data_IF_405082500231
#
_entry.id   IF_405082500231
#
_cell.length_a   1.000
_cell.length_b   1.000
_cell.length_c   1.000
_cell.angle_alpha   90.00
_cell.angle_beta   90.00
_cell.angle_gamma   90.00
#
_symmetry.space_group_name_H-M   'P 1'
#
loop_
_entity.id
_entity.type
_entity.pdbx_description
1 polymer ?
#
# COMPACT_ATOMS: atom_id res chain seq x y z
N UNK A 1 20.33 4.52 25.56
CA UNK A 1 20.38 3.12 26.16
C UNK A 1 19.69 2.59 24.96
N UNK A 2 19.75 1.52 24.72
CA UNK A 2 19.34 0.38 23.77
C UNK A 2 17.35 0.30 24.13
N UNK A 3 16.69 0.11 23.31
CA UNK A 3 15.43 -0.22 23.20
C UNK A 3 14.56 -1.33 23.85
N UNK A 4 15.73 -2.56 23.95
CA UNK A 4 15.86 -3.66 23.79
C UNK A 4 17.60 -4.32 24.38
N UNK A 5 17.37 -5.22 25.42
CA UNK A 5 18.93 -5.93 25.46
C UNK A 5 18.84 -7.43 24.51
N UNK A 6 17.92 -8.34 24.22
CA UNK A 6 17.70 -9.05 23.13
C UNK A 6 18.79 -9.06 22.17
N UNK A 7 19.12 -9.81 20.89
CA UNK A 7 19.86 -9.83 20.03
C UNK A 7 18.55 -9.45 18.60
N UNK A 8 18.60 -8.28 18.09
CA UNK A 8 18.35 -7.59 16.85
C UNK A 8 18.81 -8.30 15.86
N UNK A 9 18.25 -9.71 15.33
CA UNK A 9 19.19 -9.97 13.83
C UNK A 9 18.46 -9.25 12.59
N UNK A 10 17.56 -8.18 13.10
CA UNK A 10 16.53 -7.59 11.97
C UNK A 10 17.30 -6.63 11.74
N UNK A 11 18.08 -5.60 12.75
CA UNK A 11 18.72 -4.98 12.32
C UNK A 11 20.04 -5.27 11.76
N UNK A 12 20.60 -6.10 11.67
CA UNK A 12 21.96 -6.71 10.68
C UNK A 12 21.09 -6.78 9.65
N UNK A 13 20.21 -7.31 9.60
CA UNK A 13 19.70 -7.61 8.23
C UNK A 13 19.26 -6.46 7.40
N UNK A 14 18.45 -5.35 7.75
CA UNK A 14 17.88 -4.58 7.08
C UNK A 14 19.34 -3.19 6.96
N UNK A 15 20.47 -3.76 7.62
CA UNK A 15 21.82 -2.83 7.35
C UNK A 15 22.58 -3.30 6.33
N UNK A 16 22.66 -4.35 6.63
CA UNK A 16 23.38 -5.16 5.30
C UNK A 16 22.60 -5.23 4.00
N UNK A 17 21.00 -5.63 4.07
CA UNK A 17 20.41 -4.90 2.68
C UNK A 17 21.07 -3.65 2.23
N UNK A 18 20.49 -2.77 3.30
CA UNK A 18 21.30 -1.05 2.88
C UNK A 18 22.81 -1.19 1.85
N UNK A 19 24.11 -2.16 2.96
CA UNK A 19 25.29 -1.94 2.48
C UNK A 19 25.60 -2.86 1.14
N UNK A 20 24.75 -3.69 0.49
CA UNK A 20 24.61 -4.20 -0.67
C UNK A 20 24.08 -3.42 -1.73
N UNK A 21 23.98 -2.12 -1.47
CA UNK A 21 23.35 -1.30 -2.38
C UNK A 21 24.63 -0.35 -3.11
N UNK A 22 25.88 -0.49 -2.05
CA UNK A 22 27.35 0.09 -2.44
C UNK A 22 27.09 1.44 -2.17
N UNK A 23 25.83 2.22 -1.02
CA UNK A 23 25.74 3.77 -0.92
C UNK A 23 26.88 3.84 0.03
N UNK A 24 27.81 5.24 0.00
CA UNK A 24 29.29 5.30 0.93
C UNK A 24 29.66 4.36 0.76
N UNK A 25 30.51 3.90 -0.27
CA UNK A 25 31.14 2.95 -0.52
C UNK A 25 32.63 2.44 0.13
N UNK A 26 33.28 4.07 0.08
CA UNK A 26 34.19 4.75 0.53
C UNK A 26 34.61 4.03 2.40
N UNK A 27 33.28 4.86 3.08
CA UNK A 27 33.21 4.62 4.33
C UNK A 27 32.30 3.36 4.94
N UNK A 28 32.35 2.56 4.07
CA UNK A 28 31.42 1.26 4.29
C UNK A 28 31.82 0.75 5.80
N UNK A 29 33.17 0.44 5.95
CA UNK A 29 34.02 -0.22 7.05
C UNK A 29 34.13 0.22 7.97
N UNK A 30 33.96 1.47 8.10
CA UNK A 30 33.92 2.89 9.47
C UNK A 30 32.98 3.06 10.15
N UNK A 31 33.13 3.48 10.90
CA UNK A 31 32.20 4.58 12.02
C UNK A 31 31.54 5.62 11.31
N UNK A 32 31.98 6.11 9.98
CA UNK A 32 31.79 7.02 9.28
C UNK A 32 30.68 6.94 8.07
N UNK A 33 30.16 5.16 8.09
CA UNK A 33 29.63 4.99 7.09
C UNK A 33 28.10 5.76 7.05
N UNK A 34 27.73 6.43 6.27
CA UNK A 34 26.62 7.18 6.16
C UNK A 34 25.99 7.32 4.91
N UNK A 35 25.66 6.04 4.36
CA UNK A 35 24.82 5.60 3.03
C UNK A 35 23.77 6.83 2.54
N UNK A 36 22.68 6.92 3.99
CA UNK A 36 21.66 7.82 3.55
C UNK A 36 22.38 9.84 3.29
N UNK A 37 23.59 9.46 3.68
CA UNK A 37 24.10 11.10 3.22
C UNK A 37 24.00 11.77 1.49
N UNK A 38 23.89 10.51 0.49
CA UNK A 38 23.94 10.37 -0.39
C UNK A 38 22.78 11.21 -1.35
N UNK A 39 21.63 11.32 -0.25
CA UNK A 39 20.31 11.42 -0.85
C UNK A 39 19.79 12.11 0.12
N UNK A 40 19.96 12.23 1.47
CA UNK A 40 19.73 13.12 2.65
C UNK A 40 20.51 14.30 2.65
N UNK A 41 20.42 15.73 2.85
CA UNK A 41 20.72 17.03 3.02
C UNK A 41 20.65 17.29 4.82
N UNK A 42 21.79 17.76 5.56
CA UNK A 42 21.38 18.39 6.99
C UNK A 42 19.90 19.36 6.41
N UNK A 43 19.13 19.28 6.70
CA UNK A 43 17.63 20.50 6.36
C UNK A 43 16.68 19.89 5.79
N UNK A 44 16.63 19.27 5.54
CA UNK A 44 15.58 17.99 4.87
C UNK A 44 14.27 17.34 5.70
N UNK A 45 13.18 17.81 5.04
CA UNK A 45 12.29 16.99 5.70
C UNK A 45 11.78 15.65 5.18
N UNK A 46 12.32 15.06 6.00
CA UNK A 46 12.57 13.30 5.32
C UNK A 46 10.98 12.32 6.06
N UNK A 47 10.48 12.02 5.04
CA UNK A 47 9.21 11.11 5.56
C UNK A 47 9.52 9.86 5.08
N UNK A 48 9.03 8.66 6.40
CA UNK A 48 9.12 7.55 6.71
C UNK A 48 7.56 6.92 6.71
N UNK A 49 7.38 6.11 5.66
CA UNK A 49 6.20 5.82 5.17
C UNK A 49 5.93 4.18 5.08
N UNK A 50 5.32 3.56 6.48
CA UNK A 50 5.53 2.50 6.85
C UNK A 50 3.72 1.98 6.31
N UNK A 51 3.31 0.73 5.77
CA UNK A 51 2.69 -0.17 5.62
C UNK A 51 1.59 -0.31 6.74
N UNK A 52 0.78 0.51 7.81
CA UNK A 52 -0.03 0.02 8.69
C UNK A 52 -1.41 -0.19 8.56
N UNK A 53 -2.13 -0.48 7.65
CA UNK A 53 -3.31 -1.13 7.15
C UNK A 53 -4.53 -1.38 8.15
N UNK A 54 -4.45 -2.36 9.29
CA UNK A 54 -4.90 -2.29 10.57
C UNK A 54 -4.45 -2.79 11.75
N UNK A 55 -5.08 -2.95 13.19
CA UNK A 55 -4.33 -3.64 14.42
C UNK A 55 -4.79 -4.94 14.72
N UNK A 56 -5.40 -5.57 13.45
CA UNK A 56 -5.95 -6.86 13.70
C UNK A 56 -5.70 -8.06 12.44
N UNK A 57 -5.49 -8.90 12.29
CA UNK A 57 -5.20 -9.89 11.30
C UNK A 57 -6.98 -10.19 10.57
N UNK A 58 -7.81 -9.71 10.22
CA UNK A 58 -9.07 -10.35 9.50
C UNK A 58 -8.96 -12.02 9.83
N UNK A 59 -8.18 -12.47 9.12
CA UNK A 59 -8.23 -13.86 9.64
C UNK A 59 -8.36 -14.73 11.07
N UNK A 60 -7.63 -13.74 12.09
CA UNK A 60 -7.35 -14.38 13.42
C UNK A 60 -5.92 -14.57 13.70
N UNK A 61 -4.93 -14.50 12.54
CA UNK A 61 -3.67 -15.35 12.33
C UNK A 61 -2.53 -14.18 12.95
N UNK A 62 -1.29 -14.11 12.62
CA UNK A 62 -0.48 -12.79 13.64
C UNK A 62 -0.77 -11.57 12.63
N UNK A 63 -0.38 -10.62 13.60
CA UNK A 63 -0.48 -9.17 13.08
C UNK A 63 0.57 -8.56 12.15
N UNK A 64 1.43 -8.83 12.73
CA UNK A 64 2.62 -8.65 12.24
C UNK A 64 3.13 -9.20 10.25
N UNK A 65 2.78 -9.71 9.71
CA UNK A 65 2.15 -9.98 8.37
C UNK A 65 1.06 -9.11 8.00
N UNK A 66 0.65 -7.93 8.47
CA UNK A 66 -0.82 -7.03 8.41
C UNK A 66 0.30 -5.81 8.14
N UNK A 67 1.03 -5.52 8.90
CA UNK A 67 1.62 -4.04 9.03
C UNK A 67 3.42 -4.33 9.11
N UNK A 68 3.92 -2.71 8.71
CA UNK A 68 5.34 -3.06 9.10
C UNK A 68 5.98 -2.77 10.19
N UNK A 69 6.58 -3.50 10.73
CA UNK A 69 7.13 -3.26 12.26
C UNK A 69 8.19 -2.82 12.30
N UNK A 70 8.51 -1.47 13.22
CA UNK A 70 9.43 -1.05 14.48
C UNK A 70 10.84 -1.16 14.03
N UNK A 71 10.92 -2.72 14.36
CA UNK A 71 12.54 -3.39 14.43
C UNK A 71 13.01 -3.18 13.00
N UNK A 72 12.24 -2.86 12.10
CA UNK A 72 12.81 -2.89 10.73
C UNK A 72 12.47 -0.91 10.29
N UNK A 73 11.97 -0.25 11.13
CA UNK A 73 11.82 0.77 10.50
C UNK A 73 13.07 1.92 11.70
N UNK A 74 13.54 1.26 12.44
CA UNK A 74 14.46 1.80 13.64
C UNK A 74 16.17 1.61 13.15
N UNK A 75 16.69 0.91 12.07
CA UNK A 75 17.67 0.99 11.54
C UNK A 75 17.74 2.39 10.09
N UNK A 76 16.46 2.18 9.40
CA UNK A 76 16.36 3.24 8.31
C UNK A 76 16.22 4.57 9.24
N UNK A 77 15.87 4.42 10.13
CA UNK A 77 15.65 5.96 11.18
C UNK A 77 16.97 6.15 11.59
N UNK A 78 18.01 5.23 12.29
CA UNK A 78 19.52 5.86 12.20
C UNK A 78 20.06 6.63 11.00
N UNK A 79 19.88 5.99 10.30
CA UNK A 79 20.84 6.39 8.50
C UNK A 79 19.82 8.09 8.49
N UNK A 80 18.54 7.99 9.21
CA UNK A 80 18.36 9.32 8.37
C UNK A 80 18.50 10.27 9.29
N UNK A 81 18.71 9.94 10.75
CA UNK A 81 19.18 10.41 11.60
C UNK A 81 20.69 10.94 11.56
N UNK A 82 21.46 10.05 11.35
CA UNK A 82 22.95 10.36 11.11
C UNK A 82 23.06 11.81 9.70
N UNK A 83 22.13 11.18 8.68
CA UNK A 83 22.19 12.27 7.27
C UNK A 83 21.95 13.73 7.65
N UNK A 84 20.72 13.71 8.81
CA UNK A 84 20.44 15.01 9.26
C UNK A 84 21.23 15.92 9.82
N UNK A 85 22.37 15.25 10.67
CA UNK A 85 23.21 15.50 11.57
C UNK A 85 22.67 17.15 12.57
N UNK A 86 21.29 16.50 13.19
CA UNK A 86 20.12 17.18 13.92
C UNK A 86 19.98 18.64 13.55
N UNK A 87 19.58 18.66 11.97
CA UNK A 87 18.98 19.69 11.11
C UNK A 87 18.12 19.04 10.11
N UNK A 88 16.89 19.27 10.37
CA UNK A 88 15.66 18.78 9.62
C UNK A 88 14.31 18.25 10.45
N UNK A 89 14.00 17.51 9.95
CA UNK A 89 12.77 17.18 10.63
C UNK A 89 11.77 15.81 9.44
N UNK A 90 11.93 14.67 10.57
CA UNK A 90 11.61 13.71 10.78
C UNK A 90 9.96 13.04 10.44
N UNK A 91 8.73 12.91 9.36
CA UNK A 91 8.00 12.44 9.65
C UNK A 91 7.33 11.13 9.73
N UNK A 92 7.16 10.14 10.50
CA UNK A 92 6.59 8.78 10.27
C UNK A 92 5.20 8.95 10.59
N UNK A 93 4.82 8.49 8.90
CA UNK A 93 2.85 8.35 8.90
C UNK A 93 2.80 7.40 7.83
N UNK A 94 1.14 7.16 7.61
CA UNK A 94 0.13 6.60 6.61
C UNK A 94 -0.84 6.96 6.93
N UNK A 95 -2.05 6.47 6.03
CA UNK A 95 -3.22 6.34 5.96
C UNK A 95 -3.85 4.91 6.09
N UNK A 96 -4.03 4.43 7.02
CA UNK A 96 -4.14 2.99 7.61
C UNK A 96 -5.78 2.97 7.16
N UNK A 97 -6.56 1.65 6.69
CA UNK A 97 -7.95 1.36 6.38
C UNK A 97 -8.69 2.01 7.16
N UNK A 98 -9.61 2.58 6.40
CA UNK A 98 -11.05 3.61 7.49
C UNK A 98 -11.13 3.06 9.05
N UNK A 99 -11.35 1.34 8.88
CA UNK A 99 -11.92 0.53 10.12
C UNK A 99 -10.48 0.98 11.12
N UNK A 100 -8.80 1.18 11.02
CA UNK A 100 -8.01 0.89 11.63
C UNK A 100 -8.24 1.78 12.53
N UNK A 101 -7.83 1.48 13.79
CA UNK A 101 -7.05 2.13 14.99
C UNK A 101 -5.74 2.69 15.02
N UNK A 102 -5.91 3.59 15.19
CA UNK A 102 -4.04 3.78 14.81
C UNK A 102 -3.03 3.79 15.78
N UNK A 103 -3.40 4.41 17.08
CA UNK A 103 -2.73 4.34 17.57
C UNK A 103 -2.53 2.83 18.65
N UNK A 104 -3.55 1.81 18.01
CA UNK A 104 -3.56 0.30 18.64
C UNK A 104 -2.35 0.09 17.50
N UNK A 105 -2.77 0.07 16.31
CA UNK A 105 -1.44 -0.21 15.18
C UNK A 105 0.31 0.16 15.70
N UNK A 106 0.08 1.73 15.99
CA UNK A 106 1.30 1.64 15.99
C UNK A 106 1.87 1.17 17.82
N UNK A 107 1.18 1.26 18.66
CA UNK A 107 1.90 0.41 19.75
C UNK A 107 1.59 -1.05 19.42
N UNK A 108 1.28 -1.75 18.96
CA UNK A 108 1.36 -3.11 18.73
C UNK A 108 2.84 -3.69 17.34
N UNK A 109 2.93 -2.93 16.63
CA UNK A 109 4.14 -3.12 15.85
C UNK A 109 5.24 -1.93 16.35
N UNK A 110 5.30 -1.35 17.45
CA UNK A 110 6.46 -1.39 18.35
C UNK A 110 6.52 0.22 17.63
N UNK A 111 6.16 0.85 17.15
CA UNK A 111 6.59 2.07 16.03
C UNK A 111 6.35 3.34 16.96
N UNK A 112 5.31 3.35 17.90
CA UNK A 112 5.37 4.35 19.23
C UNK A 112 6.29 4.49 19.55
N UNK A 113 6.37 2.91 20.54
CA UNK A 113 8.11 2.93 21.48
C UNK A 113 9.22 3.56 20.57
N UNK A 114 9.57 3.43 19.22
CA UNK A 114 10.57 3.74 18.33
C UNK A 114 10.77 5.01 18.19
N UNK A 115 9.60 5.72 17.86
CA UNK A 115 9.36 7.73 17.77
C UNK A 115 9.68 8.23 19.46
N UNK A 116 8.94 7.43 20.18
CA UNK A 116 8.91 8.08 21.31
C UNK A 116 10.43 8.45 22.02
N UNK A 117 11.38 7.24 21.38
CA UNK A 117 12.78 6.80 22.07
C UNK A 117 13.72 8.06 21.25
N UNK A 118 13.16 8.74 19.95
CA UNK A 118 13.84 9.73 19.45
C UNK A 118 13.89 10.85 20.09
N UNK A 119 12.34 11.26 20.12
CA UNK A 119 12.00 11.98 20.87
C UNK A 119 12.49 12.59 22.17
N UNK A 120 12.53 11.72 22.98
CA UNK A 120 13.75 11.90 24.45
C UNK A 120 14.92 11.90 23.90
N UNK A 121 15.15 11.86 23.10
CA UNK A 121 16.86 12.67 22.81
C UNK A 121 16.98 13.77 21.90
N UNK A 122 16.01 14.20 22.09
CA UNK A 122 15.99 15.66 21.22
C UNK A 122 15.92 15.71 19.71
N UNK A 123 15.81 14.45 18.94
CA UNK A 123 15.46 14.22 17.61
C UNK A 123 13.88 14.81 17.37
N UNK A 124 14.16 15.65 16.35
CA UNK A 124 12.46 16.20 15.69
C UNK A 124 11.90 15.27 14.48
N UNK A 125 10.93 14.32 15.46
CA UNK A 125 10.51 13.25 14.96
C UNK A 125 8.90 13.69 15.17
N UNK A 126 8.21 13.41 14.27
CA UNK A 126 6.57 12.89 14.52
C UNK A 126 5.88 11.89 14.15
N UNK A 127 4.82 11.42 14.58
CA UNK A 127 4.10 10.20 14.41
C UNK A 127 2.68 10.49 13.49
N UNK A 128 2.28 10.28 12.46
CA UNK A 128 0.93 10.90 12.29
C UNK A 128 0.22 9.82 11.08
N UNK A 129 -1.21 10.08 11.71
CA UNK A 129 -2.29 9.45 11.22
C UNK A 129 -3.19 10.59 9.86
N UNK A 130 -2.46 9.81 8.42
CA UNK A 130 -2.79 10.67 7.82
C UNK A 130 -4.61 11.24 7.17
N UNK A 131 -5.28 10.05 7.67
CA UNK A 131 -6.54 9.88 7.78
C UNK A 131 -7.33 11.08 8.55
N UNK A 132 -8.30 12.10 7.29
CA UNK A 132 -9.56 12.80 7.50
C UNK A 132 -10.53 11.96 8.41
N UNK A 133 -10.95 11.23 7.93
CA UNK A 133 -11.89 10.01 8.98
C UNK A 133 -11.63 8.87 9.01
N UNK A 134 -12.37 8.39 9.47
CA UNK A 134 -12.39 6.58 10.16
C UNK A 134 -13.79 6.10 10.55
N UNK A 135 -14.18 4.75 10.37
CA UNK A 135 -15.07 3.92 10.91
C UNK A 135 -14.51 3.66 12.28
N UNK A 136 -14.53 3.68 13.46
CA UNK A 136 -14.07 2.78 14.32
C UNK A 136 -14.92 1.30 14.97
N UNK A 137 -16.07 2.06 14.38
CA UNK A 137 -17.07 0.47 14.81
C UNK A 137 -17.18 -0.15 13.44
N UNK A 138 -16.24 0.04 12.46
CA UNK A 138 -15.98 -0.77 11.03
C UNK A 138 -17.17 -0.24 9.85
N UNK A 139 -16.55 -0.62 8.96
CA UNK A 139 -17.20 -0.14 7.51
C UNK A 139 -18.76 -0.58 7.14
N UNK A 140 -19.07 -1.20 7.63
CA UNK A 140 -20.75 -2.10 7.70
C UNK A 140 -21.65 -1.45 8.91
N UNK A 141 -21.26 -1.31 10.16
CA UNK A 141 -21.64 -1.14 11.04
C UNK A 141 -21.89 0.24 11.75
N UNK A 142 -20.63 0.65 11.36
CA UNK A 142 -20.31 1.71 12.33
C UNK A 142 -20.75 3.58 10.94
N UNK A 143 -20.00 4.37 11.73
CA UNK A 143 -20.70 6.18 11.48
C UNK A 143 -19.18 6.53 10.97
N UNK A 144 -19.16 6.88 9.82
CA UNK A 144 -17.97 7.70 9.89
C UNK A 144 -17.54 9.04 10.88
N UNK A 145 -16.43 9.06 11.26
CA UNK A 145 -16.03 10.20 12.64
C UNK A 145 -14.91 10.57 11.75
N UNK A 146 -14.70 12.00 11.61
CA UNK A 146 -13.96 12.93 11.16
C UNK A 146 -12.83 13.15 12.13
N UNK A 147 -11.58 13.35 11.83
CA UNK A 147 -10.19 13.24 12.44
C UNK A 147 -9.20 14.72 12.18
N UNK A 148 -8.55 14.66 12.91
CA UNK A 148 -8.17 16.07 12.79
C UNK A 148 -7.04 15.99 11.59
N UNK A 149 -6.73 14.34 11.27
CA UNK A 149 -5.91 14.55 9.95
C UNK A 149 -4.39 14.90 10.16
N UNK A 150 -4.14 15.17 8.85
CA UNK A 150 -2.02 16.17 9.02
C UNK A 150 -2.58 17.16 9.20
N UNK A 151 -1.13 17.68 10.58
CA UNK A 151 -1.65 18.95 10.60
C UNK A 151 -0.50 20.13 9.52
N UNK A 152 0.28 19.16 8.46
CA UNK A 152 0.62 20.18 7.42
C UNK A 152 -0.48 20.33 6.21
N UNK A 153 -2.00 19.85 6.56
CA UNK A 153 -3.00 20.18 5.44
C UNK A 153 -3.01 19.03 4.53
N UNK A 154 -3.81 19.62 3.60
CA UNK A 154 -4.09 18.43 2.26
C UNK A 154 -4.01 19.44 1.30
N UNK A 155 -3.85 18.43 0.12
CA UNK A 155 -3.26 19.61 -1.28
C UNK A 155 -4.72 18.33 -2.32
N UNK A 156 -5.13 19.14 -3.05
CA UNK A 156 -6.01 18.48 -4.13
C UNK A 156 -5.21 18.75 -5.51
N UNK A 157 -4.69 17.34 -5.59
CA UNK A 157 -3.87 16.96 -7.34
C UNK A 157 -4.84 16.88 -7.91
N UNK A 158 -5.01 17.39 -9.43
CA UNK A 158 -5.55 17.10 -10.53
C UNK A 158 -4.53 16.48 -11.65
N UNK A 159 -4.45 15.44 -12.37
CA UNK A 159 -3.88 14.75 -12.88
C UNK A 159 -4.14 15.37 -14.24
N UNK A 160 -5.19 15.70 -14.38
CA UNK A 160 -6.24 15.79 -15.94
C UNK A 160 -5.79 14.47 -17.06
N UNK A 161 -5.07 14.99 -18.50
CA UNK A 161 -4.85 14.19 -19.36
C UNK A 161 -3.50 13.40 -19.21
N UNK A 162 -3.10 13.59 -17.74
CA UNK A 162 -1.64 12.53 -17.14
C UNK A 162 -2.40 11.86 -16.43
N UNK A 163 -3.40 11.35 -16.14
CA UNK A 163 -3.59 10.57 -15.15
C UNK A 163 -3.95 9.48 -16.60
N UNK A 164 -3.72 7.92 -15.58
CA UNK A 164 -4.11 6.57 -16.17
C UNK A 164 -5.59 6.01 -16.62
N UNK A 165 -6.51 7.07 -15.77
CA UNK A 165 -7.87 7.37 -16.32
C UNK A 165 -8.02 8.29 -17.08
N UNK A 166 -6.96 8.98 -17.86
CA UNK A 166 -7.98 9.83 -18.87
C UNK A 166 -8.50 9.29 -20.66
N UNK A 167 -7.93 8.04 -20.54
CA UNK A 167 -8.72 7.48 -22.02
C UNK A 167 -9.92 6.19 -20.99
N UNK A 168 -10.39 6.07 -19.75
CA UNK A 168 -11.38 4.98 -19.56
C UNK A 168 -12.32 5.92 -20.12
N UNK A 169 -13.15 5.52 -21.07
CA UNK A 169 -14.34 5.52 -21.19
C UNK A 169 -15.62 5.58 -20.05
N UNK A 170 -15.15 4.67 -19.63
CA UNK A 170 -16.71 4.36 -18.22
C UNK A 170 -16.42 4.69 -17.00
N UNK A 171 -16.18 6.00 -16.97
CA UNK A 171 -15.50 6.88 -15.78
C UNK A 171 -16.98 6.75 -14.98
N UNK A 172 -18.19 6.83 -15.18
CA UNK A 172 -19.46 6.91 -14.77
C UNK A 172 -19.75 5.49 -13.76
N UNK A 173 -18.44 4.30 -14.09
CA UNK A 173 -18.92 3.25 -13.28
C UNK A 173 -17.59 3.18 -12.47
N UNK A 174 -17.20 4.06 -11.51
CA UNK A 174 -15.99 4.23 -10.90
C UNK A 174 -16.67 3.79 -9.46
N UNK A 175 -16.02 3.42 -8.37
CA UNK A 175 -16.24 3.15 -7.17
C UNK A 175 -15.47 3.14 -6.16
N UNK A 176 -15.60 4.21 -5.01
CA UNK A 176 -14.62 4.12 -4.04
C UNK A 176 -14.33 3.54 -2.36
N UNK A 177 -14.09 3.92 -2.32
CA UNK A 177 -14.28 3.24 -0.40
C UNK A 177 -15.30 3.65 0.11
N UNK A 178 -16.18 4.92 -0.26
CA UNK A 178 -17.35 5.17 0.63
C UNK A 178 -18.59 4.60 -0.37
N UNK A 179 -19.60 4.54 0.38
CA UNK A 179 -21.02 4.02 -0.23
C UNK A 179 -21.32 5.11 -1.16
N UNK A 180 -21.24 6.84 -1.30
CA UNK A 180 -21.76 7.23 -2.42
C UNK A 180 -20.45 7.40 -3.33
N UNK A 181 -20.80 6.76 -4.56
CA UNK A 181 -20.43 6.86 -5.71
C UNK A 181 -19.94 8.33 -6.33
N UNK A 182 -21.41 8.80 -6.30
CA UNK A 182 -21.34 10.31 -7.18
C UNK A 182 -20.25 10.76 -6.64
N UNK A 183 -19.37 10.83 -5.74
CA UNK A 183 -18.58 11.52 -5.02
C UNK A 183 -17.34 11.23 -6.05
N UNK A 184 -16.67 10.05 -5.67
CA UNK A 184 -15.45 9.17 -6.81
C UNK A 184 -15.71 9.68 -8.19
N UNK A 185 -16.84 9.61 -9.03
CA UNK A 185 -17.62 10.24 -10.59
C UNK A 185 -17.08 11.39 -10.85
N UNK A 186 -17.34 11.85 -9.59
CA UNK A 186 -17.22 13.64 -9.38
C UNK A 186 -15.99 14.22 -9.59
N UNK A 187 -14.99 13.44 -8.58
CA UNK A 187 -13.78 13.49 -8.47
C UNK A 187 -13.00 12.79 -10.00
N UNK A 188 -13.56 12.56 -11.11
CA UNK A 188 -12.45 11.89 -11.81
C UNK A 188 -13.68 12.09 -13.04
N UNK A 189 -14.25 12.68 -13.45
CA UNK A 189 -15.34 13.10 -14.87
C UNK A 189 -14.75 14.07 -15.83
N UNK A 190 -14.66 14.96 -14.77
CA UNK A 190 -13.57 16.22 -15.69
C UNK A 190 -11.99 16.95 -15.29
N UNK A 191 -11.26 16.03 -14.83
CA UNK A 191 -10.12 15.62 -13.91
C UNK A 191 -10.37 14.14 -13.39
N UNK A 192 -8.85 14.14 -12.84
CA UNK A 192 -8.57 12.94 -11.96
C UNK A 192 -8.05 13.45 -10.78
N UNK A 193 -8.62 13.76 -9.76
CA UNK A 193 -8.28 14.54 -7.90
C UNK A 193 -8.40 13.61 -7.17
N UNK A 194 -7.16 13.75 -6.89
CA UNK A 194 -6.74 12.78 -5.43
C UNK A 194 -6.35 13.84 -4.31
N UNK A 195 -6.65 13.44 -3.27
CA UNK A 195 -6.44 14.29 -2.05
C UNK A 195 -5.06 13.84 -0.92
N UNK A 196 -4.27 14.72 -0.95
CA UNK A 196 -2.91 13.99 -0.75
C UNK A 196 -2.60 14.40 0.78
N UNK A 197 -1.95 14.12 1.66
CA UNK A 197 -0.78 14.63 2.68
C UNK A 197 -0.13 16.05 2.57
N UNK A 198 -0.48 16.73 3.59
CA UNK A 198 0.78 17.92 2.90
C UNK A 198 2.02 17.37 3.67
N UNK A 199 2.40 16.32 4.43
CA UNK A 199 3.49 16.25 5.11
C UNK A 199 3.94 15.25 3.71
N UNK A 200 3.30 14.70 3.04
CA UNK A 200 3.53 13.43 1.98
C UNK A 200 4.44 14.77 0.51
N UNK A 201 3.85 15.82 0.45
CA UNK A 201 3.59 16.74 -0.58
C UNK A 201 4.89 17.88 -0.03
N UNK A 202 5.08 17.87 0.95
CA UNK A 202 6.13 18.70 1.39
C UNK A 202 7.33 18.20 2.05
N UNK A 203 7.65 16.79 1.79
CA UNK A 203 8.52 16.11 2.09
C UNK A 203 9.77 16.43 0.74
N UNK A 204 11.02 16.72 0.89
CA UNK A 204 12.18 16.63 0.35
C UNK A 204 12.76 15.19 0.15
N UNK A 205 12.45 14.30 0.71
CA UNK A 205 12.99 12.54 1.12
C UNK A 205 12.11 12.05 1.39
N UNK A 206 11.25 10.98 1.16
CA UNK A 206 10.25 10.20 1.08
C UNK A 206 11.24 8.37 0.70
N UNK A 207 11.06 7.96 1.93
CA UNK A 207 11.61 6.74 2.38
C UNK A 207 10.02 5.94 2.82
N UNK A 208 9.53 4.75 1.63
CA UNK A 208 8.39 4.12 1.46
C UNK A 208 9.29 3.28 2.15
N UNK A 209 8.46 2.31 3.12
CA UNK A 209 8.38 0.89 3.69
C UNK A 209 7.29 -0.06 3.85
N UNK A 210 6.81 -0.54 2.74
CA UNK A 210 5.81 -1.16 2.94
C UNK A 210 6.49 -2.45 3.32
N UNK A 211 5.03 -2.96 3.32
CA UNK A 211 4.91 -4.92 3.88
C UNK A 211 4.81 -5.61 3.03
N UNK A 212 5.78 -6.93 2.10
CA UNK A 212 5.71 -7.76 1.42
C UNK A 212 4.60 -8.69 1.54
N UNK A 213 3.52 -8.34 0.55
CA UNK A 213 2.41 -9.54 0.82
C UNK A 213 1.73 -9.36 -0.48
N UNK A 214 0.39 -10.65 -0.16
CA UNK A 214 0.08 -10.54 -1.53
C UNK A 214 -1.36 -9.60 -1.42
N UNK A 215 -2.26 -9.22 -2.85
CA UNK A 215 -3.52 -8.11 -2.23
C UNK A 215 -4.33 -8.73 -3.66
N UNK A 216 -5.29 -9.06 -2.90
CA UNK A 216 -7.14 -9.30 -4.10
C UNK A 216 -7.13 -8.48 -4.81
N UNK A 217 -6.92 -7.02 -5.52
CA UNK A 217 -7.32 -6.39 -6.10
C UNK A 217 -6.04 -5.93 -7.25
N UNK A 218 -4.51 -6.11 -6.49
CA UNK A 218 -3.02 -5.73 -7.23
C UNK A 218 -2.25 -6.83 -7.52
N UNK A 219 -2.60 -8.17 -6.65
CA UNK A 219 -1.91 -9.22 -6.82
C UNK A 219 -0.80 -9.48 -5.57
N UNK A 220 -0.37 -8.17 -5.87
CA UNK A 220 0.54 -7.88 -4.49
C UNK A 220 0.57 -6.16 -3.73
N UNK A 221 0.86 -5.93 -2.30
CA UNK A 221 1.15 -4.77 -1.71
C UNK A 221 2.82 -5.10 -1.29
N UNK A 222 3.78 -3.61 -2.07
CA UNK A 222 4.81 -3.54 -2.09
C UNK A 222 4.81 -1.92 -2.07
N UNK A 223 5.99 -1.56 -2.87
CA UNK A 223 6.00 -0.32 -2.66
C UNK A 223 5.18 0.53 -3.43
N UNK A 224 4.90 0.29 -4.75
CA UNK A 224 3.70 1.08 -5.95
C UNK A 224 2.64 1.34 -4.67
N UNK A 225 1.86 0.16 -4.61
CA UNK A 225 0.51 0.47 -3.64
C UNK A 225 0.72 0.56 -2.35
N UNK A 226 1.76 1.28 -1.51
CA UNK A 226 1.94 1.70 -0.78
C UNK A 226 1.69 2.96 -0.66
N UNK A 227 1.88 4.07 -1.75
CA UNK A 227 1.16 4.73 -1.82
C UNK A 227 -0.06 5.52 -1.66
N UNK A 228 -1.21 4.36 -1.73
CA UNK A 228 -2.65 4.70 -1.34
C UNK A 228 -2.59 5.19 0.08
N UNK A 229 -1.52 5.18 0.83
CA UNK A 229 -1.76 5.60 2.38
C UNK A 229 -1.05 7.05 2.26
N UNK A 230 -0.76 7.08 1.14
CA UNK A 230 -0.63 9.19 1.58
C UNK A 230 -1.49 9.69 0.93
N UNK A 231 -2.65 9.47 0.51
CA UNK A 231 -4.20 10.09 0.39
C UNK A 231 -4.60 9.71 1.88
N UNK A 232 -5.45 11.68 2.21
CA UNK A 232 -5.77 11.46 3.28
C UNK A 232 -7.45 11.23 3.56
N UNK A 233 -8.36 11.15 2.20
CA UNK A 233 -9.41 10.61 2.22
C UNK A 233 -9.71 9.70 1.26
N UNK A 234 -9.90 8.60 1.43
CA UNK A 234 -10.16 6.72 0.88
C UNK A 234 -10.66 6.98 -0.16
N UNK A 235 -12.04 7.97 -0.01
CA UNK A 235 -12.84 8.20 -0.98
C UNK A 235 -12.82 9.35 -2.45
N UNK A 236 -11.35 9.41 -2.60
CA UNK A 236 -10.84 10.03 -3.81
C UNK A 236 -10.35 8.70 -4.60
N UNK A 237 -9.43 7.38 -4.16
CA UNK A 237 -9.80 6.56 -4.79
C UNK A 237 -10.12 5.75 -5.75
N UNK A 238 -10.44 5.95 -6.85
CA UNK A 238 -11.13 4.64 -7.41
C UNK A 238 -10.59 3.20 -7.39
N UNK A 239 -11.20 2.38 -6.67
CA UNK A 239 -11.37 0.79 -6.40
C UNK A 239 -11.78 -0.34 -7.46
N UNK A 240 -12.81 0.08 -8.02
CA UNK A 240 -12.87 -0.98 -9.13
C UNK A 240 -13.92 0.29 -10.39
N UNK A 241 -14.34 -0.89 -10.98
CA UNK A 241 -15.54 0.14 -12.07
C UNK A 241 -16.87 -1.02 -11.69
N UNK A 242 -18.11 -0.64 -11.48
CA UNK A 242 -19.67 -1.60 -11.23
C UNK A 242 -19.42 -2.53 -12.22
N UNK A 243 -19.69 -3.30 -12.40
CA UNK A 243 -20.15 -4.60 -13.38
C UNK A 243 -18.96 -5.06 -13.87
N UNK A 244 -19.27 -6.14 -14.80
CA UNK A 244 -18.17 -6.76 -15.32
C UNK A 244 -17.55 -6.08 -17.02
N UNK A 245 -16.25 -6.84 -17.67
CA UNK A 245 -15.44 -6.17 -18.48
C UNK A 245 -16.53 -5.96 -19.76
N UNK A 246 -17.40 -6.79 -20.35
CA UNK A 246 -18.35 -6.56 -21.42
C UNK A 246 -19.49 -5.37 -21.02
N UNK A 247 -19.46 -5.13 -19.85
CA UNK A 247 -20.06 -3.64 -19.63
C UNK A 247 -19.41 -2.38 -19.41
N UNK A 248 -18.07 -2.67 -19.31
CA UNK A 248 -17.03 -1.54 -19.18
C UNK A 248 -16.58 -1.26 -17.58
N UNK A 249 -16.94 -3.08 -16.61
CA UNK A 249 -16.95 -2.92 -15.57
C UNK A 249 -15.44 -3.63 -15.17
N UNK A 250 -15.06 -4.01 -13.69
CA UNK A 250 -13.74 -4.32 -13.37
C UNK A 250 -14.70 -5.19 -11.95
N UNK A 251 -15.53 -5.25 -11.54
CA UNK A 251 -16.04 -5.36 -10.37
C UNK A 251 -15.63 -7.34 -10.15
N UNK A 252 -16.52 -7.67 -11.16
CA UNK A 252 -16.24 -9.45 -11.35
C UNK A 252 -16.34 -9.68 -12.78
N UNK A 253 -15.94 -11.08 -12.73
CA UNK A 253 -15.47 -11.97 -13.96
C UNK A 253 -17.08 -11.99 -14.43
N UNK A 254 -16.40 -12.20 -16.28
CA UNK A 254 -17.77 -11.67 -17.08
C UNK A 254 -19.05 -13.03 -17.14
N UNK A 255 -18.38 -14.44 -16.52
CA UNK A 255 -18.95 -15.71 -16.59
C UNK A 255 -19.09 -16.52 -14.96
N UNK A 256 -20.78 -15.74 -14.73
CA UNK A 256 -21.49 -15.97 -13.36
C UNK A 256 -22.31 -16.42 -13.43
N UNK A 257 -23.14 -17.34 -12.63
CA UNK A 257 -24.18 -17.39 -12.43
C UNK A 257 -25.08 -16.50 -12.29
N UNK A 258 -26.56 -16.90 -12.84
CA UNK A 258 -27.17 -15.70 -12.87
C UNK A 258 -27.51 -15.31 -11.38
N UNK A 259 -27.72 -16.27 -10.46
CA UNK A 259 -28.14 -15.91 -8.88
C UNK A 259 -26.88 -15.59 -8.88
N UNK A 260 -25.18 -15.41 -8.56
CA UNK A 260 -24.58 -14.41 -8.36
C UNK A 260 -24.62 -13.05 -8.67
N UNK A 261 -25.15 -12.75 -10.29
CA UNK A 261 -25.92 -11.89 -10.90
C UNK A 261 -26.70 -10.90 -10.22
N UNK A 262 -27.37 -11.75 -9.38
CA UNK A 262 -28.81 -10.96 -9.01
C UNK A 262 -28.30 -10.33 -7.74
N UNK A 263 -27.09 -11.48 -6.88
CA UNK A 263 -26.51 -10.92 -5.62
C UNK A 263 -25.85 -9.63 -5.75
N UNK A 264 -25.63 -9.22 -6.77
CA UNK A 264 -24.39 -8.09 -6.99
C UNK A 264 -25.67 -6.97 -7.90
N UNK A 265 -26.19 -7.10 -8.09
CA UNK A 265 -27.24 -6.37 -8.54
C UNK A 265 -28.02 -5.67 -7.19
N UNK A 266 -28.24 -6.66 -6.11
CA UNK A 266 -28.77 -6.38 -5.01
C UNK A 266 -27.70 -5.64 -3.64
N UNK A 267 -26.80 -5.98 -3.79
CA UNK A 267 -25.85 -5.67 -3.27
C UNK A 267 -25.08 -3.85 -3.42
N UNK A 268 -25.00 -4.10 -5.15
CA UNK A 268 -25.56 -2.37 -5.85
C UNK A 268 -26.43 -1.73 -5.36
N UNK A 269 -28.18 -1.71 -5.33
CA UNK A 269 -28.84 -1.22 -4.85
C UNK A 269 -28.84 -0.94 -3.37
N UNK A 270 -28.84 -1.61 -2.37
CA UNK A 270 -28.65 -1.56 -0.99
C UNK A 270 -27.30 -0.60 -0.91
N UNK A 271 -26.40 -0.69 -1.26
CA UNK A 271 -25.50 0.54 -1.75
C UNK A 271 -25.58 1.62 -1.46
N UNK A 272 -26.33 2.11 -3.01
CA UNK A 272 -26.94 3.52 -3.55
C UNK A 272 -27.99 4.17 -2.95
N UNK A 273 -29.29 3.17 -2.42
CA UNK A 273 -30.13 3.84 -1.64
C UNK A 273 -30.20 3.95 -0.45
N UNK A 274 -29.68 3.01 0.24
CA UNK A 274 -30.11 2.61 1.71
C UNK A 274 -28.45 3.17 2.47
N UNK A 275 -27.28 2.77 2.25
CA UNK A 275 -26.01 2.76 3.07
C UNK A 275 -25.53 4.12 2.48
N UNK A 276 -25.97 4.80 1.58
CA UNK A 276 -25.11 6.15 0.91
C UNK A 276 -26.19 7.56 2.52
N UNK A 277 -26.93 7.05 2.70
CA UNK A 277 -27.64 7.62 3.42
C UNK A 277 -26.95 7.72 5.32
N UNK A 278 -25.58 7.00 5.39
CA UNK A 278 -24.78 7.18 6.34
C UNK A 278 -25.67 7.21 7.68
N UNK A 279 -27.21 6.51 8.43
CA UNK A 279 -27.30 6.90 9.46
C UNK A 279 -27.61 5.69 9.92
N UNK A 280 -27.82 5.60 11.27
CA UNK A 280 -27.61 4.32 12.29
C UNK A 280 -29.00 3.59 11.21
N UNK A 281 -30.30 4.56 11.27
CA UNK A 281 -31.34 3.83 10.44
C UNK A 281 -31.55 2.82 9.21
N UNK A 282 -30.52 3.54 8.47
CA UNK A 282 -30.05 2.77 7.21
C UNK A 282 -29.09 1.19 7.40
N UNK A 283 -28.19 1.73 8.17
CA UNK A 283 -27.22 0.73 8.52
C UNK A 283 -28.01 -0.50 9.08
N UNK A 284 -29.16 -0.39 9.76
CA UNK A 284 -29.95 -1.33 10.51
C UNK A 284 -31.18 -1.83 9.46
N UNK A 285 -32.17 -0.90 8.47
CA UNK A 285 -32.13 -1.60 7.55
C UNK A 285 -31.88 -2.79 6.48
N UNK A 286 -30.67 -1.90 6.12
CA UNK A 286 -29.54 -2.64 5.52
C UNK A 286 -29.18 -4.22 6.21
N UNK A 287 -29.07 -4.39 7.45
CA UNK A 287 -28.89 -5.52 8.36
C UNK A 287 -30.09 -6.72 8.09
N UNK A 288 -31.10 -5.64 8.27
CA UNK A 288 -32.31 -6.69 8.11
C UNK A 288 -32.88 -6.99 6.87
N UNK A 289 -32.94 -6.01 5.74
CA UNK A 289 -32.68 -6.84 4.37
C UNK A 289 -31.81 -7.19 3.83
N UNK A 290 -30.50 -7.84 3.99
CA UNK A 290 -29.12 -8.57 3.84
C UNK A 290 -28.77 -9.92 4.47
N UNK A 291 -30.09 -10.15 5.35
CA UNK A 291 -30.37 -11.25 6.38
C UNK A 291 -30.17 -12.50 5.16
N UNK A 292 -31.24 -12.83 4.36
CA UNK A 292 -31.31 -13.98 3.05
C UNK A 292 -30.06 -14.14 2.46
N UNK A 293 -29.19 -12.67 2.05
CA UNK A 293 -28.11 -12.87 1.35
C UNK A 293 -26.96 -13.28 2.15
N UNK A 294 -27.06 -12.89 3.41
CA UNK A 294 -25.78 -13.31 4.49
C UNK A 294 -25.91 -14.93 4.77
N UNK A 295 -27.21 -15.44 5.05
CA UNK A 295 -27.82 -17.19 4.53
C UNK A 295 -27.25 -17.76 3.85
N UNK A 296 -27.57 -17.18 2.17
CA UNK A 296 -27.50 -17.93 0.86
C UNK A 296 -25.73 -18.07 1.05
N UNK A 297 -24.93 -16.70 1.60
CA UNK A 297 -23.60 -17.24 1.40
C UNK A 297 -22.96 -17.93 2.39
N UNK A 298 -23.34 -18.15 3.35
CA UNK A 298 -23.62 -18.89 4.22
C UNK A 298 -23.11 -20.75 4.10
N UNK A 299 -24.48 -21.08 3.41
CA UNK A 299 -24.80 -21.96 2.60
C UNK A 299 -23.78 -22.23 1.64
N UNK A 300 -24.11 -21.44 0.73
CA UNK A 300 -22.96 -21.66 -0.69
C UNK A 300 -21.29 -21.91 -0.21
N UNK A 301 -20.96 -21.54 0.49
CA UNK A 301 -19.85 -21.57 1.10
C UNK A 301 -19.32 -22.69 2.13
N UNK A 302 -20.63 -22.93 2.81
CA UNK A 302 -20.47 -24.64 3.19
C UNK A 302 -20.51 -25.80 2.00
N UNK A 303 -20.72 -25.31 1.25
CA UNK A 303 -21.26 -26.44 -0.18
C UNK A 303 -20.21 -26.52 -1.23
N UNK A 304 -19.53 -25.32 -1.43
CA UNK A 304 -18.83 -24.85 -2.34
C UNK A 304 -17.42 -24.97 -2.17
N UNK A 305 -17.01 -24.51 -0.89
CA UNK A 305 -15.97 -23.99 -0.21
C UNK A 305 -15.69 -22.56 -0.69
N UNK A 306 -16.34 -21.83 -1.44
CA UNK A 306 -16.21 -20.68 -2.12
C UNK A 306 -17.10 -19.46 -1.99
N UNK A 307 -16.57 -18.05 -1.42
CA UNK A 307 -17.48 -17.10 -1.95
C UNK A 307 -18.24 -16.68 -2.49
N UNK A 308 -19.54 -16.39 -2.37
CA UNK A 308 -20.52 -16.33 -3.64
C UNK A 308 -20.57 -15.35 -4.48
N UNK A 309 -19.87 -14.09 -3.65
CA UNK A 309 -19.31 -13.04 -4.46
C UNK A 309 -18.29 -12.44 -4.33
N UNK A 310 -17.41 -12.77 -5.09
CA UNK A 310 -15.42 -12.29 -5.18
C UNK A 310 -15.63 -10.76 -5.33
N UNK A 311 -16.90 -9.94 -4.87
CA UNK A 311 -17.04 -9.05 -5.60
C UNK A 311 -15.33 -7.49 -4.73
N UNK A 312 -16.69 -6.59 -5.37
CA UNK A 312 -15.34 -5.01 -5.46
C UNK A 312 -14.93 -5.17 -6.07
N UNK A 313 -14.34 -6.08 -7.13
CA UNK A 313 -13.05 -6.21 -7.95
C UNK A 313 -12.03 -6.36 -7.13
N UNK A 314 -12.07 -7.81 -6.42
CA UNK A 314 -11.06 -8.71 -5.63
C UNK A 314 -10.82 -9.70 -6.55
N UNK A 315 -9.96 -9.55 -7.68
CA UNK A 315 -9.62 -10.41 -8.83
C UNK A 315 -8.36 -10.16 -9.46
N UNK A 316 -8.15 -11.15 -10.29
CA UNK A 316 -7.17 -10.78 -11.28
C UNK A 316 -7.58 -9.59 -12.61
N UNK A 317 -8.69 -9.45 -12.95
CA UNK A 317 -9.57 -8.90 -14.00
C UNK A 317 -9.48 -7.48 -13.67
N UNK A 318 -9.33 -7.25 -12.12
CA UNK A 318 -9.41 -5.71 -11.71
C UNK A 318 -8.66 -4.57 -12.87
N UNK A 319 -8.87 -3.70 -13.59
CA UNK A 319 -8.38 -2.95 -14.23
C UNK A 319 -8.78 -1.11 -13.95
N UNK A 320 -8.57 -1.13 -12.59
CA UNK A 320 -9.30 0.52 -11.94
C UNK A 320 -7.84 0.43 -10.79
N UNK A 321 -7.42 -0.64 -10.48
CA UNK A 321 -6.16 -0.06 -9.06
C UNK A 321 -5.29 -0.29 -9.33
N UNK A 322 -4.61 -0.48 -10.66
CA UNK A 322 -3.67 -0.53 -10.77
C UNK A 322 -3.34 0.91 -11.22
N UNK A 323 -4.34 1.71 -12.36
CA UNK A 323 -4.26 3.11 -12.92
C UNK A 323 -3.60 3.89 -11.59
N UNK A 324 -4.99 3.77 -10.47
CA UNK A 324 -4.85 4.36 -9.06
C UNK A 324 -3.20 4.02 -8.66
N UNK A 325 -2.53 3.27 -8.42
CA UNK A 325 -1.67 2.80 -8.18
C UNK A 325 -0.20 3.71 -8.81
N UNK A 326 -0.35 4.06 -10.05
CA UNK A 326 0.35 4.67 -10.97
C UNK A 326 -0.29 6.22 -10.85
N UNK A 327 -0.93 6.38 -10.97
CA UNK A 327 -1.12 8.14 -10.42
C UNK A 327 -0.71 8.23 -9.61
N UNK A 328 -0.89 7.50 -8.20
CA UNK A 328 -0.72 8.27 -6.53
C UNK A 328 1.12 8.54 -6.88
N UNK A 329 1.64 7.25 -7.64
CA UNK A 329 3.16 7.41 -7.36
C UNK A 329 3.63 8.76 -8.89
N UNK A 330 2.93 8.57 -9.43
CA UNK A 330 3.35 10.05 -10.24
C UNK A 330 2.86 11.48 -9.03
N UNK A 331 2.07 11.02 -8.70
CA UNK A 331 1.50 12.73 -8.17
C UNK A 331 2.68 12.71 -6.71
N UNK A 332 3.16 11.66 -6.44
CA UNK A 332 3.93 11.37 -4.99
C UNK A 332 5.65 11.89 -5.71
N UNK A 333 5.80 11.38 -6.96
CA UNK A 333 7.34 11.34 -7.47
C UNK A 333 7.42 13.27 -7.95
N UNK A 334 6.26 13.67 -8.85
CA UNK A 334 6.26 14.38 -9.22
C UNK A 334 5.18 15.78 -9.47
N UNK A 335 4.59 15.65 -8.40
CA UNK A 335 3.81 17.08 -7.84
C UNK A 335 4.95 17.63 -7.28
N UNK A 336 4.75 19.13 -7.22
CA UNK A 336 5.16 20.13 -6.22
C UNK A 336 4.17 19.85 -4.50
N UNK A 337 5.08 20.96 -4.06
CA UNK A 337 4.10 21.06 -2.30
C UNK A 337 2.85 21.57 -2.97
N UNK A 338 2.32 22.17 -3.75
CA UNK A 338 1.47 23.07 -3.96
C UNK A 338 0.26 22.49 -5.25
N UNK A 339 0.49 20.87 -5.46
CA UNK A 339 -0.18 19.74 -6.33
C UNK A 339 0.35 20.00 -7.69
N UNK A 340 0.92 20.77 -8.03
CA UNK A 340 1.41 21.13 -9.61
C UNK A 340 2.64 20.12 -9.92
N UNK A 341 1.91 19.62 -11.52
CA UNK A 341 2.87 18.30 -11.89
C UNK A 341 3.89 18.95 -13.04
N UNK A 342 5.22 18.67 -12.32
CA UNK A 342 6.43 18.25 -13.38
C UNK A 342 6.89 17.56 -13.78
N UNK A 343 7.78 17.92 -15.26
CA UNK A 343 8.96 16.40 -15.88
C UNK A 343 9.47 15.84 -15.04
N UNK A 344 10.39 16.64 -13.89
CA UNK A 344 11.35 16.20 -13.19
C UNK A 344 10.80 16.04 -12.20
N UNK A 345 11.50 14.82 -11.17
CA UNK A 345 10.79 14.43 -10.13
C UNK A 345 10.77 15.51 -8.88
N UNK A 346 10.25 16.07 -7.96
CA UNK A 346 9.91 16.96 -6.54
C UNK A 346 10.22 16.59 -5.50
N UNK A 347 11.00 15.05 -5.29
CA UNK A 347 11.32 14.28 -4.15
C UNK A 347 12.34 13.29 -4.48
N UNK A 348 13.18 13.59 -3.82
CA UNK A 348 14.08 11.85 -3.63
C UNK A 348 13.24 10.50 -3.13
N UNK A 349 13.85 9.78 -3.58
CA UNK A 349 12.57 8.24 -2.94
C UNK A 349 13.43 7.01 -2.64
N UNK A 350 13.27 6.94 -1.47
CA UNK A 350 13.97 5.55 -1.22
C UNK A 350 12.99 4.53 -0.89
N UNK A 351 13.62 3.47 -1.28
CA UNK A 351 12.19 2.29 -0.08
C UNK A 351 12.90 1.10 -0.08
N UNK A 352 12.79 0.37 1.53
CA UNK A 352 13.07 -0.75 2.09
C UNK A 352 11.68 -1.86 2.31
N UNK A 353 11.68 -3.04 1.82
CA UNK A 353 10.26 -3.74 1.57
C UNK A 353 10.98 -4.41 3.16
N UNK A 354 9.64 -4.69 4.04
CA UNK A 354 10.02 -5.45 5.41
C UNK A 354 8.36 -6.54 4.86
N UNK A 355 9.71 -8.07 4.55
CA UNK A 355 9.54 -9.10 4.39
C UNK A 355 9.90 -10.42 5.81
N UNK A 356 10.41 -9.46 6.74
CA UNK A 356 10.84 -10.37 8.11
C UNK A 356 9.37 -11.81 8.20
N UNK A 357 8.39 -11.32 8.70
CA UNK A 357 7.37 -11.83 8.52
C UNK A 357 6.18 -11.22 7.39
N UNK A 358 6.20 -12.15 6.31
CA UNK A 358 5.19 -11.29 5.25
C UNK A 358 4.38 -12.11 5.59
N UNK A 359 3.07 -12.22 4.37
CA UNK A 359 1.74 -12.22 4.28
C UNK A 359 1.56 -12.49 2.84
N UNK A 360 0.71 -13.84 2.50
CA UNK A 360 0.45 -14.99 1.76
C UNK A 360 -1.08 -14.84 1.55
N UNK A 361 -2.09 -15.44 0.50
CA UNK A 361 -3.03 -15.68 0.11
C UNK A 361 -4.22 -14.80 0.57
N UNK A 362 -4.76 -14.71 1.73
CA UNK A 362 -5.96 -13.80 1.41
C UNK A 362 -5.75 -11.74 2.23
N UNK A 363 -4.70 -11.42 1.50
CA UNK A 363 -4.36 -9.89 1.52
C UNK A 363 -4.86 -9.34 1.17
N UNK A 364 -4.91 -8.18 1.40
CA UNK A 364 -4.02 -6.77 2.55
C UNK A 364 -4.75 -7.54 4.13
N UNK A 365 -6.39 -7.69 3.96
CA UNK A 365 -6.72 -7.73 5.24
C UNK A 365 -6.59 -8.93 6.29
N UNK A 366 -6.61 -9.83 5.58
CA UNK A 366 -6.53 -11.24 6.51
C UNK A 366 -5.47 -12.01 5.65
N UNK A 367 -4.06 -11.87 5.21
CA UNK A 367 -3.14 -12.77 4.58
C UNK A 367 -2.91 -13.79 5.67
N UNK A 368 -2.63 -14.86 5.41
CA UNK A 368 -1.82 -15.83 5.97
C UNK A 368 0.07 -15.57 6.44
N UNK A 369 0.10 -15.36 7.38
CA UNK A 369 1.84 -15.35 8.45
C UNK A 369 2.46 -16.29 7.61
N UNK A 370 3.91 -15.59 7.03
CA UNK A 370 4.30 -16.36 6.33
C UNK A 370 5.94 -15.46 7.03
N UNK A 371 6.66 -16.76 8.05
CA UNK A 371 8.26 -15.79 7.80
C UNK A 371 9.20 -16.58 7.40
N UNK A 372 9.70 -14.93 6.39
CA UNK A 372 10.42 -15.59 5.55
C UNK A 372 12.07 -14.70 5.58
N UNK A 373 12.23 -13.62 6.79
CA UNK A 373 13.33 -13.14 6.81
C UNK A 373 13.41 -12.08 5.75
N UNK A 374 13.15 -11.78 4.85
CA UNK A 374 13.29 -10.80 3.91
C UNK A 374 13.44 -9.43 4.27
N UNK A 375 14.29 -8.76 3.04
CA UNK A 375 14.78 -7.56 3.24
C UNK A 375 14.82 -7.03 1.86
N UNK A 376 14.38 -6.01 1.21
CA UNK A 376 14.69 -5.58 -0.14
C UNK A 376 14.92 -4.18 -0.25
N UNK A 377 15.87 -3.47 -0.61
CA UNK A 377 15.58 -1.82 -0.41
C UNK A 377 16.64 -1.50 -1.68
N UNK A 378 16.16 -0.48 -2.44
CA UNK A 378 16.63 0.56 -3.36
C UNK A 378 16.36 1.86 -3.37
N UNK A 379 17.60 2.71 -4.00
CA UNK A 379 17.33 4.14 -4.20
C UNK A 379 16.28 4.70 -5.43
N UNK A 380 15.72 5.58 -5.49
CA UNK A 380 15.12 6.16 -6.69
C UNK A 380 13.87 5.52 -6.66
N UNK A 381 13.19 5.12 -8.25
CA UNK A 381 12.11 4.74 -8.21
C UNK A 381 11.45 3.63 -7.66
N UNK A 382 9.93 3.28 -7.20
CA UNK A 382 9.56 2.37 -6.57
C UNK A 382 9.54 0.96 -7.58
N UNK A 383 9.22 0.66 -8.82
CA UNK A 383 8.90 -0.41 -9.51
C UNK A 383 10.43 -1.33 -9.89
N UNK A 384 11.86 -1.19 -9.79
CA UNK A 384 12.53 -1.83 -9.83
C UNK A 384 12.52 -2.53 -8.45
N UNK A 385 12.83 -1.94 -7.59
CA UNK A 385 12.30 -2.86 -6.05
C UNK A 385 11.12 -4.02 -6.06
N UNK A 386 9.74 -3.15 -6.64
CA UNK A 386 8.76 -3.93 -6.60
C UNK A 386 8.84 -5.54 -7.30
N UNK A 387 9.64 -5.55 -8.85
CA UNK A 387 9.75 -6.01 -10.10
C UNK A 387 10.45 -7.38 -9.25
N UNK A 388 12.00 -7.26 -8.51
CA UNK A 388 12.43 -8.01 -7.87
C UNK A 388 11.98 -8.94 -6.66
N UNK A 389 11.17 -7.99 -5.65
CA UNK A 389 10.63 -8.94 -5.15
C UNK A 389 9.23 -9.63 -5.46
N UNK A 390 8.62 -8.97 -6.46
CA UNK A 390 7.20 -9.77 -6.85
C UNK A 390 7.94 -11.25 -7.40
N UNK A 391 9.14 -11.28 -8.28
CA UNK A 391 9.80 -12.17 -9.06
C UNK A 391 10.45 -13.44 -8.03
N UNK A 392 10.81 -12.80 -6.84
CA UNK A 392 11.18 -13.75 -5.39
C UNK A 392 10.17 -14.04 -4.45
N UNK A 393 9.08 -13.25 -4.82
CA UNK A 393 7.63 -13.98 -4.69
C UNK A 393 7.08 -15.51 -4.90
N UNK A 394 7.57 -15.57 -6.27
CA UNK A 394 7.09 -16.75 -6.56
C UNK A 394 6.30 -16.01 -7.79
N UNK A 395 5.78 -14.93 -8.51
CA UNK A 395 4.87 -14.34 -9.33
C UNK A 395 5.92 -13.64 -10.44
N UNK A 396 5.09 -14.05 -11.50
CA UNK A 396 5.54 -13.06 -12.54
C UNK A 396 5.20 -11.94 -12.66
N UNK A 397 6.45 -10.73 -12.72
CA UNK A 397 5.77 -9.89 -13.09
C UNK A 397 5.31 -8.73 -13.86
N UNK A 398 5.19 -9.72 -15.42
CA UNK A 398 4.82 -9.30 -16.01
C UNK A 398 2.83 -9.68 -16.40
N UNK A 399 2.67 -10.67 -15.52
CA UNK A 399 1.32 -11.09 -15.10
C UNK A 399 0.58 -9.80 -13.95
N UNK A 400 1.47 -9.02 -13.69
CA UNK A 400 1.26 -7.83 -12.75
C UNK A 400 1.16 -6.55 -13.69
N UNK A 401 -0.08 -5.96 -13.68
CA UNK A 401 -0.52 -4.69 -14.45
C UNK A 401 0.58 -3.70 -13.63
N UNK A 402 0.36 -3.64 -12.54
CA UNK A 402 1.03 -2.49 -11.83
C UNK A 402 2.36 -2.12 -11.74
N UNK A 403 3.38 -3.37 -12.44
CA UNK A 403 4.84 -3.18 -13.13
C UNK A 403 4.84 -3.51 -14.34
N UNK A 404 3.92 -4.59 -15.19
CA UNK A 404 3.61 -4.41 -16.40
C UNK A 404 3.13 -3.32 -17.29
N UNK A 405 2.96 -2.56 -16.93
CA UNK A 405 2.03 -1.75 -17.35
C UNK A 405 2.86 0.09 -17.23
N UNK A 406 3.22 0.31 -15.66
CA UNK A 406 4.55 1.19 -15.66
C UNK A 406 5.45 1.37 -16.24
N UNK A 407 5.96 0.23 -16.62
CA UNK A 407 7.59 -0.13 -17.98
C UNK A 407 7.38 0.35 -19.22
N UNK A 408 5.86 0.65 -19.33
CA UNK A 408 5.41 0.67 -20.86
C UNK A 408 5.81 2.51 -20.77
N UNK A 409 5.86 3.13 -20.00
CA UNK A 409 5.92 5.10 -19.36
C UNK A 409 7.36 5.33 -18.97
N UNK A 410 7.90 5.79 -19.99
CA UNK A 410 9.17 6.75 -19.88
C UNK A 410 9.52 7.66 -18.59
N UNK A 411 8.20 8.02 -18.32
CA UNK A 411 8.04 8.52 -16.95
C UNK A 411 8.55 7.71 -15.66
N UNK A 412 8.26 6.83 -15.66
CA UNK A 412 8.72 6.35 -14.27
C UNK A 412 10.22 5.27 -14.52
N UNK A 413 10.69 5.69 -15.96
CA UNK A 413 12.69 5.26 -15.78
C UNK A 413 12.34 3.78 -15.27
N UNK A 414 11.64 3.02 -15.64
CA UNK A 414 11.94 1.73 -14.86
C UNK A 414 11.71 0.63 -16.66
N UNK A 415 12.91 -0.09 -16.45
CA UNK A 415 13.45 -1.18 -17.25
C UNK A 415 13.82 -2.20 -16.24
N UNK A 416 12.81 -3.48 -17.00
CA UNK A 416 13.11 -4.73 -16.18
C UNK A 416 14.38 -5.61 -16.88
N UNK A 417 14.99 -5.33 -17.86
CA UNK A 417 16.13 -6.08 -18.48
C UNK A 417 17.62 -5.19 -18.27
N UNK A 418 17.51 -3.86 -17.30
CA UNK A 418 18.91 -3.40 -17.19
C UNK A 418 18.89 -3.43 -15.61
N UNK A 419 18.82 -3.94 -14.84
CA UNK A 419 18.39 -4.09 -13.67
C UNK A 419 19.74 -4.69 -12.77
N UNK A 420 20.48 -3.74 -12.28
CA UNK A 420 21.31 -4.42 -11.39
C UNK A 420 20.60 -4.55 -10.18
N UNK A 421 21.34 -6.13 -9.43
CA UNK A 421 20.45 -6.87 -8.56
C UNK A 421 21.90 -7.05 -7.73
N UNK A 422 21.94 -6.91 -6.53
CA UNK A 422 22.80 -7.57 -5.02
C UNK A 422 21.82 -8.13 -4.65
N UNK A 423 21.82 -9.89 -4.31
CA UNK A 423 20.50 -10.64 -3.49
C UNK A 423 21.84 -11.41 -2.59
N UNK A 424 21.74 -11.97 -1.83
CA UNK A 424 22.44 -12.54 -0.32
C UNK A 424 20.95 -13.52 0.08
N UNK A 425 21.49 -14.44 -0.11
CA UNK A 425 20.52 -15.93 0.78
C UNK A 425 21.85 -16.53 1.48
N UNK A 426 21.39 -16.30 3.01
CA UNK A 426 21.83 -16.94 4.11
C UNK A 426 23.66 -16.43 4.14
N UNK A 427 23.80 -15.50 3.35
CA UNK A 427 25.52 -15.03 3.66
C UNK A 427 25.89 -15.19 1.95
N UNK A 428 25.26 -16.20 1.13
CA UNK A 428 25.62 -16.22 -0.24
C UNK A 428 25.30 -15.50 -0.91
N UNK A 429 25.90 -14.80 -1.93
CA UNK A 429 25.91 -14.29 -3.11
C UNK A 429 25.28 -15.13 -3.78
N UNK A 430 23.60 -15.01 -4.13
CA UNK A 430 22.97 -15.66 -5.37
C UNK A 430 22.62 -14.62 -6.27
N UNK A 431 22.06 -15.37 -7.51
CA UNK A 431 21.22 -14.69 -8.43
C UNK A 431 19.73 -14.42 -8.10
N UNK A 432 19.15 -13.17 -8.13
CA UNK A 432 18.15 -13.06 -7.55
C UNK A 432 17.19 -13.85 -8.11
N UNK A 433 17.07 -14.36 -10.02
CA UNK A 433 16.72 -15.11 -10.57
C UNK A 433 16.17 -16.41 -10.30
N UNK A 434 16.64 -16.94 -8.83
CA UNK A 434 17.31 -18.22 -8.23
C UNK A 434 16.36 -18.28 -7.17
N UNK A 435 16.05 -17.24 -6.72
CA UNK A 435 15.37 -17.26 -5.09
C UNK A 435 13.69 -17.70 -5.63
N UNK A 436 13.14 -18.44 -4.71
CA UNK A 436 11.42 -18.45 -4.81
C UNK A 436 11.17 -18.82 -3.31
N UNK A 437 10.48 -17.97 -2.96
CA UNK A 437 9.95 -17.64 -1.41
C UNK A 437 8.41 -18.30 -1.49
N UNK A 438 7.67 -18.61 -2.48
CA UNK A 438 6.76 -19.88 -2.51
C UNK A 438 5.75 -19.21 -2.09
N UNK A 439 5.13 -17.85 -1.95
CA UNK A 439 4.06 -17.24 -1.80
C UNK A 439 3.02 -17.85 -2.47
N UNK A 440 1.96 -18.72 -2.10
CA UNK A 440 0.53 -18.59 -2.27
C UNK A 440 -0.04 -17.43 -2.93
N UNK A 441 -0.74 -17.29 -3.72
CA UNK A 441 -1.65 -15.85 -4.42
C UNK A 441 -2.86 -15.98 -3.56
N UNK A 442 -3.73 -15.01 -3.74
CA UNK A 442 -4.82 -14.56 -3.53
C UNK A 442 -5.68 -15.91 -4.02
N UNK A 443 -6.61 -16.08 -3.85
CA UNK A 443 -7.61 -17.29 -3.89
C UNK A 443 -8.33 -17.13 -5.63
N UNK A 444 -8.48 -15.80 -5.59
CA UNK A 444 -8.83 -15.07 -6.82
C UNK A 444 -7.67 -14.84 -8.00
N UNK A 445 -6.54 -15.02 -8.05
CA UNK A 445 -5.04 -14.65 -8.33
C UNK A 445 -4.62 -16.42 -9.05
N UNK A 446 -5.20 -17.21 -8.34
CA UNK A 446 -4.55 -18.37 -8.32
C UNK A 446 -4.56 -19.21 -10.01
N UNK A 447 -3.34 -19.69 -9.99
CA UNK A 447 -3.15 -19.44 -11.69
C UNK A 447 -2.99 -18.09 -12.76
N UNK A 448 -2.88 -17.31 -12.36
CA UNK A 448 -3.14 -16.07 -13.28
C UNK A 448 -1.70 -15.22 -12.88
N UNK A 449 -0.73 -15.53 -11.97
CA UNK A 449 0.38 -14.53 -11.78
C UNK A 449 1.58 -15.44 -11.27
N UNK A 450 1.57 -16.53 -11.13
CA UNK A 450 2.31 -17.79 -10.67
C UNK A 450 3.51 -17.65 -11.73
N UNK A 451 4.80 -17.18 -12.09
CA UNK A 451 6.15 -17.88 -12.52
C UNK A 451 5.74 -19.49 -13.14
N UNK A 452 6.26 -19.24 -14.45
CA UNK A 452 6.84 -21.08 -14.82
C UNK A 452 8.02 -21.75 -13.51
N UNK A 453 7.50 -22.56 -13.40
CA UNK A 453 9.07 -23.16 -12.70
C UNK A 453 10.05 -23.60 -13.78
N UNK A 454 11.22 -23.16 -13.47
CA UNK A 454 12.13 -23.37 -14.52
C UNK A 454 13.01 -24.86 -14.27
#
# INVERSE_FOLDING_TARGET
MPLAREANPVYGLVRDCIRHLGLDAEHQETAEWNPFGEFITPGDRVLIKPNLVLHFNGSGADVRAVTTHGSVIRPVLDYVVLALKGKGHIIVGDAPQANGHFDEIVSQNGLREVVTWYQVQGISIELLDFRKNCYPDGTRGGIRKDLQGDPNGYVLVDLGERSFFAQEAHLDRLYGSDFDRSFIVDKHKEGHRYLLSGAVLQADVIISMPKLKTHRKTGVTINCKNMVGANGDKNYLPHYRVGNASQGGDEYPPTLPMIVKLCYRWDRFSRDYILIRNTVSSRLLYRMLNKPFALMQKLYRKWTGAELMAGHGDWYGNDTTWRMCLDLNQIVLFADRDGCLHDIPQRKYFCLVDGVMAGEADGPLSPTPKNVGYASCGAGKPFAVDFVAMYQMGFDPAKLKVNAEAEKYSLFDFHSDSLSVACVVDGVPTDYGQVNLGFRPQRNWIGHIERQES
#
